data_IF_754367136665
#
_entry.id   IF_754367136665
#
_cell.length_a   1.000
_cell.length_b   1.000
_cell.length_c   1.000
_cell.angle_alpha   90.00
_cell.angle_beta   90.00
_cell.angle_gamma   90.00
#
_symmetry.space_group_name_H-M   'P 1'
#
loop_
_entity.id
_entity.type
_entity.pdbx_description
1 polymer ?
#
# COMPACT_ATOMS: atom_id res chain seq x y z
N UNK A 1 -20.73 11.73 -13.69
CA UNK A 1 -20.24 12.41 -12.16
C UNK A 1 -19.39 11.34 -11.16
N UNK A 2 -18.13 11.65 -10.86
CA UNK A 2 -17.52 10.83 -10.56
C UNK A 2 -17.37 11.43 -8.59
N UNK A 3 -17.99 10.05 -8.00
CA UNK A 3 -18.54 10.75 -6.70
C UNK A 3 -18.15 9.22 -5.99
N UNK A 4 -17.13 9.26 -4.75
CA UNK A 4 -17.36 8.00 -3.91
C UNK A 4 -18.45 7.75 -3.11
N UNK A 5 -18.44 6.43 -3.07
CA UNK A 5 -19.78 5.79 -1.87
C UNK A 5 -19.08 5.93 -0.59
N UNK A 6 -17.78 5.79 -0.56
CA UNK A 6 -16.92 5.60 1.04
C UNK A 6 -17.07 7.08 1.30
N UNK A 7 -17.65 7.30 2.47
CA UNK A 7 -17.70 8.66 3.42
C UNK A 7 -16.53 9.37 3.66
N UNK A 8 -16.58 10.58 2.88
CA UNK A 8 -15.11 11.09 3.76
C UNK A 8 -14.04 10.88 2.36
N UNK A 9 -14.11 9.91 1.31
CA UNK A 9 -13.11 9.67 0.37
C UNK A 9 -13.46 10.54 -1.00
N UNK A 10 -12.04 11.13 -1.13
CA UNK A 10 -12.34 11.85 -2.42
C UNK A 10 -12.84 13.12 -2.68
N UNK A 11 -13.29 13.92 -3.69
CA UNK A 11 -13.05 15.23 -3.42
C UNK A 11 -15.10 15.61 -3.33
N UNK A 12 -15.69 14.37 -4.17
CA UNK A 12 -17.27 14.27 -3.74
C UNK A 12 -17.51 12.83 -3.16
N UNK A 13 -18.29 13.25 -1.89
CA UNK A 13 -18.50 11.75 -1.33
C UNK A 13 -20.19 11.99 -0.49
N UNK A 14 -20.76 11.38 0.41
CA UNK A 14 -22.21 11.49 0.35
C UNK A 14 -21.96 11.90 1.71
N UNK A 15 -23.29 12.89 2.37
CA UNK A 15 -23.04 14.31 3.27
C UNK A 15 -24.40 13.96 3.78
N UNK A 16 -25.35 13.50 3.67
CA UNK A 16 -26.61 12.61 4.39
C UNK A 16 -26.74 11.49 4.45
N UNK A 17 -25.89 10.14 4.40
CA UNK A 17 -26.32 9.01 5.47
C UNK A 17 -27.60 8.96 6.19
N UNK A 18 -27.79 7.73 5.70
CA UNK A 18 -29.45 7.62 6.47
C UNK A 18 -28.82 6.85 7.92
N UNK A 19 -28.37 7.64 9.17
CA UNK A 19 -28.04 7.10 10.75
C UNK A 19 -28.36 8.48 11.44
N UNK A 20 -29.12 8.25 12.29
CA UNK A 20 -29.49 8.59 13.10
C UNK A 20 -28.86 9.31 14.24
N UNK A 21 -27.88 8.83 14.57
CA UNK A 21 -27.05 9.68 14.97
C UNK A 21 -25.87 10.47 14.65
N UNK A 22 -25.92 9.95 13.37
CA UNK A 22 -24.84 11.01 12.22
C UNK A 22 -25.42 12.39 11.81
N UNK A 23 -27.01 12.32 12.26
CA UNK A 23 -27.80 13.26 11.64
C UNK A 23 -28.25 14.15 12.31
N UNK A 24 -28.33 13.53 13.95
CA UNK A 24 -29.02 14.60 14.66
C UNK A 24 -28.13 15.72 15.96
N UNK A 25 -27.93 16.79 15.42
CA UNK A 25 -27.29 17.88 15.94
C UNK A 25 -27.43 17.78 17.70
N UNK A 26 -26.73 17.12 18.39
CA UNK A 26 -26.57 17.35 19.57
C UNK A 26 -26.45 18.46 20.65
N UNK A 27 -25.79 19.42 19.72
CA UNK A 27 -25.59 20.84 20.38
C UNK A 27 -26.62 21.91 20.27
N UNK A 28 -27.44 21.56 19.30
CA UNK A 28 -28.67 22.59 18.23
C UNK A 28 -29.57 22.65 19.46
N UNK A 29 -29.86 24.15 19.66
CA UNK A 29 -31.23 24.48 20.81
C UNK A 29 -32.57 23.55 20.15
N UNK A 30 -32.30 23.01 19.32
CA UNK A 30 -33.63 22.28 18.90
C UNK A 30 -33.81 20.88 19.55
N UNK A 31 -32.17 20.07 19.56
CA UNK A 31 -31.58 18.87 20.59
C UNK A 31 -32.27 19.12 22.05
N UNK A 32 -31.21 20.26 22.21
CA UNK A 32 -31.39 20.79 24.28
C UNK A 32 -33.09 20.49 24.67
N UNK A 33 -33.70 21.47 23.51
CA UNK A 33 -35.21 21.58 23.91
C UNK A 33 -36.11 20.45 23.80
N UNK A 34 -35.57 19.29 22.90
CA UNK A 34 -36.50 17.84 23.10
C UNK A 34 -36.12 17.17 24.27
N UNK A 35 -34.65 17.35 25.48
CA UNK A 35 -34.36 16.66 26.16
C UNK A 35 -35.56 16.56 26.76
N UNK A 36 -36.32 17.75 27.28
CA UNK A 36 -37.55 17.84 28.32
C UNK A 36 -38.81 17.59 28.24
N UNK A 37 -38.74 16.54 27.00
CA UNK A 37 -39.74 15.98 26.29
C UNK A 37 -39.74 14.24 26.89
N UNK A 38 -41.00 13.61 26.81
CA UNK A 38 -41.12 12.39 27.34
C UNK A 38 -40.37 11.54 25.98
N UNK A 39 -39.70 10.61 26.70
CA UNK A 39 -38.80 9.59 25.50
C UNK A 39 -39.22 9.23 24.29
N UNK A 40 -40.64 8.92 24.17
CA UNK A 40 -41.46 8.55 22.95
C UNK A 40 -41.76 9.96 22.19
N UNK A 41 -42.16 10.83 23.05
CA UNK A 41 -42.08 12.00 22.20
C UNK A 41 -40.33 12.84 22.02
N UNK A 42 -39.65 12.44 21.94
CA UNK A 42 -38.60 12.52 21.72
C UNK A 42 -38.25 12.00 20.38
N UNK A 43 -38.49 10.74 20.38
CA UNK A 43 -37.82 9.95 19.15
C UNK A 43 -39.39 10.38 18.04
N UNK A 44 -40.22 10.58 18.34
CA UNK A 44 -41.40 11.61 17.20
C UNK A 44 -40.74 13.03 16.70
N UNK A 45 -40.14 13.61 17.58
CA UNK A 45 -39.61 14.97 17.67
C UNK A 45 -38.56 15.12 16.35
N UNK A 46 -37.67 14.40 17.29
CA UNK A 46 -36.46 14.14 16.70
C UNK A 46 -36.47 13.75 15.17
N UNK A 47 -37.25 12.78 14.31
CA UNK A 47 -37.16 12.48 13.38
C UNK A 47 -38.00 13.26 12.72
N UNK A 48 -38.95 13.97 12.85
CA UNK A 48 -39.55 15.05 12.17
C UNK A 48 -38.69 16.10 12.16
N UNK A 49 -37.88 16.56 12.71
CA UNK A 49 -36.80 17.46 12.83
C UNK A 49 -35.56 17.02 11.85
N UNK A 50 -34.54 15.78 12.06
CA UNK A 50 -33.56 15.65 11.04
C UNK A 50 -33.85 14.24 10.09
N UNK A 51 -34.97 13.91 9.84
CA UNK A 51 -34.42 12.83 9.09
C UNK A 51 -35.10 13.14 7.13
N UNK A 52 -35.72 14.55 7.56
CA UNK A 52 -36.05 15.31 6.29
C UNK A 52 -35.13 16.40 5.88
N UNK A 53 -34.35 16.75 6.80
CA UNK A 53 -33.74 18.51 6.70
C UNK A 53 -32.59 18.22 5.46
N UNK A 54 -32.47 19.23 4.79
CA UNK A 54 -31.72 19.31 3.42
C UNK A 54 -30.24 19.47 3.63
N UNK A 55 -29.78 19.99 4.62
CA UNK A 55 -28.49 20.25 5.05
C UNK A 55 -27.73 18.98 5.23
N UNK A 56 -26.44 18.91 5.37
CA UNK A 56 -25.53 17.99 5.79
C UNK A 56 -25.45 17.45 6.77
N UNK A 57 -25.32 16.03 7.50
CA UNK A 57 -24.93 15.76 9.03
C UNK A 57 -23.81 16.08 9.42
N UNK A 58 -24.43 16.77 10.97
CA UNK A 58 -23.31 17.35 11.54
C UNK A 58 -22.52 16.39 11.95
N UNK A 59 -22.79 15.35 11.95
CA UNK A 59 -21.47 14.09 11.99
C UNK A 59 -21.44 13.07 11.32
N UNK A 60 -19.80 13.24 10.79
CA UNK A 60 -19.50 12.49 9.19
C UNK A 60 -18.98 11.44 9.58
N UNK A 61 -19.73 10.07 9.39
CA UNK A 61 -18.87 8.66 9.22
C UNK A 61 -17.86 8.70 8.69
N UNK A 62 -16.82 9.38 8.60
CA UNK A 62 -15.77 8.61 8.14
C UNK A 62 -15.50 6.99 8.01
N UNK A 63 -15.24 6.99 6.59
CA UNK A 63 -14.64 5.56 6.26
C UNK A 63 -16.34 4.15 6.32
N UNK A 64 -17.53 5.29 6.50
CA UNK A 64 -18.32 4.56 5.88
C UNK A 64 -18.43 4.21 4.95
N UNK A 65 -19.31 2.49 4.59
CA UNK A 65 -19.94 2.29 2.92
C UNK A 65 -21.09 2.65 3.31
N UNK A 66 -21.74 3.44 2.23
CA UNK A 66 -23.71 3.53 1.74
C UNK A 66 -23.63 2.12 1.15
N UNK A 67 -25.33 2.31 0.62
CA UNK A 67 -25.60 1.34 0.17
C UNK A 67 -25.16 2.13 -1.42
N UNK A 68 -25.92 0.88 -2.71
CA UNK A 68 -25.33 1.60 -4.33
C UNK A 68 -26.13 2.51 -4.83
N UNK A 69 -25.55 2.60 -6.06
CA UNK A 69 -26.42 3.71 -7.16
C UNK A 69 -27.67 2.77 -7.18
N UNK A 70 -28.58 3.03 -8.16
CA UNK A 70 -29.70 2.72 -8.68
C UNK A 70 -28.97 1.85 -10.25
N UNK A 71 -30.08 1.17 -10.89
CA UNK A 71 -29.99 -0.09 -11.87
C UNK A 71 -29.15 1.58 -13.30
N UNK A 72 -29.74 2.78 -12.93
CA UNK A 72 -29.25 3.72 -13.99
C UNK A 72 -27.85 4.57 -13.34
N UNK A 73 -27.22 4.03 -12.73
CA UNK A 73 -25.89 4.63 -11.95
C UNK A 73 -26.39 6.01 -11.02
N UNK A 74 -27.57 6.31 -10.88
CA UNK A 74 -27.82 7.23 -9.91
C UNK A 74 -28.09 7.31 -8.29
N UNK A 75 -27.31 7.72 -7.55
CA UNK A 75 -26.91 8.09 -6.50
C UNK A 75 -27.90 9.79 -6.06
N UNK A 76 -29.16 9.12 -4.80
CA UNK A 76 -29.56 10.19 -4.75
C UNK A 76 -28.88 10.36 -2.81
N UNK A 77 -28.31 11.26 -2.99
CA UNK A 77 -27.57 11.62 -1.51
C UNK A 77 -28.46 11.95 -0.67
N UNK A 78 -29.50 11.19 -0.02
CA UNK A 78 -30.42 11.72 0.88
C UNK A 78 -31.16 10.74 1.95
N UNK A 79 -31.11 11.23 3.12
CA UNK A 79 -31.65 10.60 4.40
C UNK A 79 -32.72 9.80 4.22
N UNK A 80 -33.42 9.96 3.47
CA UNK A 80 -34.82 9.14 3.21
C UNK A 80 -34.35 8.34 2.07
N UNK A 81 -33.94 8.12 1.32
CA UNK A 81 -33.07 7.09 0.50
C UNK A 81 -32.43 5.90 1.21
N UNK A 82 -33.17 5.39 2.06
CA UNK A 82 -31.84 4.16 3.12
C UNK A 82 -31.81 3.49 2.36
N UNK A 83 -32.18 2.85 1.26
CA UNK A 83 -31.70 2.12 -0.20
C UNK A 83 -30.78 2.34 -0.75
N UNK A 84 -30.64 3.93 -0.91
CA UNK A 84 -28.93 3.92 -1.48
C UNK A 84 -28.13 4.62 -0.43
N UNK A 85 -28.56 5.16 0.87
CA UNK A 85 -27.89 6.25 1.66
C UNK A 85 -27.65 5.52 3.26
N UNK A 86 -28.27 4.47 3.34
CA UNK A 86 -27.57 3.26 4.42
C UNK A 86 -26.32 3.27 4.77
N UNK A 87 -25.90 3.71 5.60
CA UNK A 87 -24.37 2.59 6.40
C UNK A 87 -24.54 1.75 7.14
N UNK A 88 -24.31 0.57 6.38
CA UNK A 88 -23.70 -0.92 7.51
C UNK A 88 -22.69 -1.41 7.84
N UNK A 89 -22.37 -2.10 9.13
CA UNK A 89 -21.51 -2.71 9.22
C UNK A 89 -21.30 -3.73 8.57
N UNK A 90 -22.00 -5.07 8.32
CA UNK A 90 -21.75 -5.95 7.15
C UNK A 90 -21.08 -5.66 5.63
N UNK A 91 -21.38 -4.05 5.34
CA UNK A 91 -20.96 -3.46 3.74
C UNK A 91 -19.88 -2.97 3.94
N UNK A 92 -19.94 -1.76 5.04
CA UNK A 92 -18.69 -1.80 5.23
C UNK A 92 -17.15 -3.35 5.81
N UNK A 93 -17.56 -4.14 6.10
CA UNK A 93 -16.69 -4.77 6.77
C UNK A 93 -16.36 -5.77 5.37
N UNK A 94 -17.25 -5.82 4.55
CA UNK A 94 -16.81 -6.56 3.38
C UNK A 94 -15.94 -6.03 2.53
N UNK A 95 -16.48 -4.38 2.18
CA UNK A 95 -15.31 -4.25 1.65
C UNK A 95 -13.85 -3.67 2.31
N UNK A 96 -13.81 -3.35 3.18
CA UNK A 96 -11.80 -3.48 3.88
C UNK A 96 -11.63 -4.45 3.83
N UNK A 97 -12.38 -6.18 3.77
CA UNK A 97 -11.55 -7.01 3.13
C UNK A 97 -11.18 -7.03 2.22
N UNK A 98 -11.70 -6.83 1.20
CA UNK A 98 -11.91 -7.04 -0.03
C UNK A 98 -10.33 -5.78 -0.40
N UNK A 99 -10.49 -4.47 0.16
CA UNK A 99 -9.44 -3.69 0.08
C UNK A 99 -8.20 -4.34 0.69
N UNK A 100 -7.98 -4.84 1.46
CA UNK A 100 -7.27 -5.53 2.16
C UNK A 100 -6.70 -6.98 1.43
N UNK A 101 -6.97 -7.52 0.73
CA UNK A 101 -7.09 -8.34 0.13
C UNK A 101 -6.64 -7.93 -1.52
N UNK A 102 -6.98 -6.98 -2.02
CA UNK A 102 -5.91 -6.43 -3.27
C UNK A 102 -4.98 -5.70 -3.04
N UNK A 103 -4.74 -4.99 -1.71
CA UNK A 103 -3.36 -4.74 -1.36
C UNK A 103 -2.28 -5.68 -0.62
N UNK A 104 -3.16 -7.01 -0.74
CA UNK A 104 -2.21 -7.81 -0.71
C UNK A 104 -1.59 -9.12 -1.33
N UNK A 105 -2.94 -8.65 -2.79
CA UNK A 105 -2.20 -8.99 -3.94
C UNK A 105 -1.45 -8.28 -4.84
N UNK A 106 -1.42 -6.95 -4.40
CA UNK A 106 -0.33 -6.18 -5.06
C UNK A 106 0.87 -6.35 -4.12
N UNK A 107 1.13 -7.34 -3.43
CA UNK A 107 2.34 -7.89 -2.55
C UNK A 107 2.01 -9.21 -1.95
N UNK A 108 2.92 -9.66 -2.79
CA UNK A 108 3.40 -11.37 -2.59
C UNK A 108 3.24 -11.57 -0.73
N UNK A 109 2.58 -12.33 -0.49
CA UNK A 109 2.23 -12.87 0.74
C UNK A 109 3.85 -12.50 1.77
N UNK A 110 4.08 -11.61 2.83
CA UNK A 110 5.39 -10.58 3.19
C UNK A 110 6.18 -11.75 3.36
N UNK A 111 7.59 -11.89 2.33
CA UNK A 111 8.40 -12.34 2.68
C UNK A 111 8.66 -11.78 3.77
N UNK A 112 9.55 -12.25 4.53
CA UNK A 112 10.22 -11.30 5.72
C UNK A 112 11.27 -10.69 4.87
N UNK A 113 11.62 -10.24 3.49
CA UNK A 113 12.26 -9.38 2.92
C UNK A 113 11.45 -8.79 1.76
N UNK A 114 10.94 -7.17 1.54
CA UNK A 114 10.20 -6.94 1.38
C UNK A 114 11.62 -5.45 0.07
N UNK A 115 11.04 -5.36 -1.06
CA UNK A 115 11.81 -4.59 -2.35
C UNK A 115 11.33 -2.94 -1.70
N UNK A 116 12.10 -2.08 -1.50
CA UNK A 116 11.34 -1.17 -2.72
C UNK A 116 12.32 0.03 -3.07
N UNK A 117 11.74 -0.23 -4.91
CA UNK A 117 12.63 0.46 -5.29
C UNK A 117 12.29 1.93 -5.24
N UNK A 118 13.26 2.83 -5.69
CA UNK A 118 13.08 4.51 -6.07
C UNK A 118 14.46 5.15 -6.89
N UNK A 119 14.00 6.20 -7.58
CA UNK A 119 15.07 7.11 -8.73
C UNK A 119 15.01 8.14 -7.52
N UNK A 120 16.50 8.73 -7.06
CA UNK A 120 16.64 9.38 -5.58
C UNK A 120 17.06 11.17 -6.84
N UNK A 121 18.08 10.40 -7.72
CA UNK A 121 18.57 11.46 -8.79
C UNK A 121 18.46 11.28 -10.08
N UNK A 122 18.61 12.08 -11.05
CA UNK A 122 18.83 12.19 -12.86
C UNK A 122 19.37 13.20 -13.20
N UNK A 123 19.96 12.57 -14.21
CA UNK A 123 20.67 13.45 -14.95
C UNK A 123 21.29 13.01 -16.69
N UNK A 124 21.39 14.67 -17.13
CA UNK A 124 22.38 14.40 -18.44
C UNK A 124 23.58 14.45 -18.75
N UNK A 125 24.05 13.46 -19.68
CA UNK A 125 25.57 13.93 -20.05
C UNK A 125 25.57 13.61 -21.37
N UNK A 126 25.69 14.16 -22.40
CA UNK A 126 25.12 14.74 -23.45
C UNK A 126 23.64 14.25 -24.11
N UNK A 127 23.46 13.02 -25.00
CA UNK A 127 22.41 12.35 -25.17
C UNK A 127 22.07 11.49 -24.10
N UNK A 128 22.56 10.95 -23.12
CA UNK A 128 22.25 10.15 -22.81
C UNK A 128 21.99 10.65 -21.28
N UNK A 129 21.01 9.35 -20.44
CA UNK A 129 20.27 9.92 -19.37
C UNK A 129 20.80 8.96 -18.44
N UNK A 130 20.73 9.36 -17.15
CA UNK A 130 21.39 8.40 -16.04
C UNK A 130 20.54 8.84 -14.66
N UNK A 131 20.19 7.62 -13.84
CA UNK A 131 19.56 8.06 -12.91
C UNK A 131 20.42 6.87 -12.23
N UNK A 132 20.17 7.89 -10.49
CA UNK A 132 20.47 7.57 -9.03
C UNK A 132 19.25 6.22 -8.69
N UNK A 133 19.64 5.50 -8.93
CA UNK A 133 18.73 3.82 -8.12
C UNK A 133 18.94 3.91 -6.20
N UNK A 134 17.75 4.04 -5.63
CA UNK A 134 18.03 3.44 -4.30
C UNK A 134 16.81 2.34 -4.22
N UNK A 135 17.57 1.24 -4.24
CA UNK A 135 16.27 -0.19 -3.43
C UNK A 135 16.72 -0.51 -2.02
N UNK A 136 15.60 -0.19 -0.89
CA UNK A 136 15.79 -0.41 0.24
C UNK A 136 15.50 -1.82 0.29
N UNK A 137 16.00 -2.62 1.05
CA UNK A 137 16.01 -4.37 1.78
C UNK A 137 15.09 -4.30 2.86
N UNK A 138 14.14 -4.24 3.46
CA UNK A 138 13.61 -3.99 4.54
C UNK A 138 13.10 -5.47 5.05
N UNK A 139 13.53 -5.99 6.01
CA UNK A 139 13.00 -6.77 6.88
C UNK A 139 11.80 -6.55 7.67
N UNK A 140 10.91 -7.66 7.57
CA UNK A 140 9.51 -6.94 7.73
C UNK A 140 8.80 -8.00 8.16
N UNK A 141 9.88 -8.90 8.89
CA UNK A 141 9.67 -10.06 10.38
C UNK A 141 9.43 -9.30 11.49
N UNK A 142 8.48 -10.00 12.16
CA UNK A 142 8.27 -9.54 13.56
C UNK A 142 9.42 -9.62 14.56
N UNK A 143 9.96 -10.71 14.88
CA UNK A 143 10.99 -11.20 15.69
C UNK A 143 12.17 -11.74 15.37
N UNK A 144 12.39 -12.16 13.96
CA UNK A 144 13.97 -12.66 13.68
C UNK A 144 14.79 -11.89 12.86
N UNK A 145 15.79 -12.08 12.68
CA UNK A 145 16.94 -11.37 12.13
C UNK A 145 17.10 -11.97 10.23
N UNK A 146 17.38 -11.63 9.65
CA UNK A 146 17.40 -11.99 8.07
C UNK A 146 19.21 -11.86 8.36
N UNK A 147 19.62 -13.02 8.15
CA UNK A 147 20.88 -13.43 7.36
C UNK A 147 20.95 -14.17 6.43
N UNK A 148 22.85 -14.39 5.82
CA UNK A 148 22.75 -15.52 5.03
C UNK A 148 22.36 -14.67 3.51
N UNK A 149 21.91 -13.48 2.96
CA UNK A 149 20.69 -12.79 2.36
C UNK A 149 21.75 -12.60 0.88
N UNK A 150 21.07 -13.83 -0.13
CA UNK A 150 21.32 -13.86 -1.81
C UNK A 150 20.38 -13.48 -2.64
N UNK A 151 20.97 -12.49 -3.17
CA UNK A 151 20.14 -11.84 -4.31
C UNK A 151 20.98 -11.75 -5.52
N UNK A 152 20.23 -12.36 -6.92
CA UNK A 152 20.28 -11.47 -8.13
C UNK A 152 20.10 -10.61 -8.82
N UNK A 153 20.95 -9.95 -9.32
CA UNK A 153 20.24 -8.59 -10.16
C UNK A 153 20.38 -9.16 -11.43
N UNK A 154 19.46 -8.67 -12.26
CA UNK A 154 19.25 -8.91 -13.76
C UNK A 154 19.10 -7.27 -14.13
N UNK A 155 19.09 -7.31 -15.51
CA UNK A 155 20.04 -5.95 -16.25
C UNK A 155 20.37 -4.78 -15.10
N UNK A 156 21.24 -5.40 -14.57
CA UNK A 156 22.37 -4.30 -14.27
C UNK A 156 23.88 -4.16 -15.23
N UNK A 157 23.95 -3.04 -15.85
CA UNK A 157 24.62 -2.38 -17.17
C UNK A 157 26.09 -2.87 -16.05
N UNK A 158 27.12 -3.45 -17.44
CA UNK A 158 28.46 -4.03 -17.26
C UNK A 158 28.84 -2.84 -16.42
N UNK A 159 28.92 -1.90 -16.55
CA UNK A 159 29.75 -0.74 -16.67
C UNK A 159 28.71 0.07 -15.06
N UNK A 160 27.83 -0.43 -13.92
CA UNK A 160 27.04 -0.07 -12.80
C UNK A 160 28.02 -0.22 -11.76
N UNK A 161 28.54 1.03 -11.23
CA UNK A 161 28.61 0.75 -9.95
C UNK A 161 27.47 0.62 -9.03
N UNK A 162 27.55 -0.46 -8.17
CA UNK A 162 26.85 -0.74 -7.12
C UNK A 162 27.35 -1.26 -5.89
N UNK A 163 26.26 -0.04 -4.95
CA UNK A 163 26.68 0.03 -3.54
C UNK A 163 26.04 -0.43 -2.48
N UNK A 164 26.20 -1.09 -1.16
CA UNK A 164 25.68 -1.61 -0.65
C UNK A 164 25.66 -3.11 -0.35
N UNK A 165 26.10 -4.11 -1.50
CA UNK A 165 26.24 -5.36 -1.70
C UNK A 165 27.45 -5.46 -1.92
N UNK A 166 27.76 -6.85 -1.89
CA UNK A 166 29.39 -7.74 -2.43
C UNK A 166 28.86 -8.89 -3.93
N UNK A 167 29.40 -8.72 -4.52
CA UNK A 167 29.11 -9.73 -5.33
C UNK A 167 29.77 -10.98 -5.02
N UNK A 168 29.13 -12.17 -5.40
CA UNK A 168 29.57 -13.30 -4.85
C UNK A 168 30.56 -13.91 -6.23
N UNK A 169 31.36 -14.44 -5.99
CA UNK A 169 32.26 -14.68 -7.17
C UNK A 169 31.48 -16.22 -7.73
N UNK A 170 32.25 -16.46 -8.83
CA UNK A 170 31.10 -18.11 -9.47
C UNK A 170 32.13 -18.66 -8.73
N UNK A 171 32.05 -20.02 -8.74
CA UNK A 171 32.85 -20.53 -8.35
C UNK A 171 33.79 -21.05 -9.13
N UNK A 172 34.83 -20.79 -9.01
CA UNK A 172 35.83 -21.36 -10.43
C UNK A 172 36.09 -22.82 -9.89
N UNK A 173 35.22 -23.42 -11.17
CA UNK A 173 35.83 -24.90 -11.17
C UNK A 173 37.10 -24.99 -11.33
N UNK A 174 38.09 -25.11 -10.27
CA UNK A 174 39.59 -25.95 -10.69
C UNK A 174 39.69 -27.00 -11.69
N UNK A 175 39.37 -26.54 -13.09
CA UNK A 175 39.73 -27.67 -14.41
C UNK A 175 40.99 -28.42 -14.12
N UNK A 176 41.36 -29.72 -13.78
CA UNK A 176 42.52 -30.22 -14.51
C UNK A 176 42.92 -30.29 -16.11
N UNK A 177 43.99 -30.17 -15.90
CA UNK A 177 45.13 -30.20 -17.33
C UNK A 177 44.41 -30.86 -18.57
N UNK A 178 44.73 -29.80 -19.50
CA UNK A 178 44.56 -30.05 -21.03
C UNK A 178 43.66 -29.83 -21.70
N UNK A 179 43.08 -28.79 -22.49
CA UNK A 179 42.89 -29.00 -23.63
C UNK A 179 42.32 -27.60 -24.43
N UNK A 180 43.13 -26.41 -25.26
CA UNK A 180 42.15 -25.42 -25.51
C UNK A 180 41.35 -25.99 -26.85
N UNK A 181 39.80 -25.29 -26.27
CA UNK A 181 38.73 -24.82 -26.96
C UNK A 181 37.63 -24.77 -25.94
N UNK A 182 37.40 -22.91 -26.17
CA UNK A 182 36.14 -22.26 -26.13
C UNK A 182 35.92 -22.57 -24.79
N UNK A 183 36.18 -21.50 -23.89
CA UNK A 183 35.34 -21.49 -22.56
C UNK A 183 34.41 -20.91 -22.85
N UNK A 184 33.07 -21.29 -23.08
CA UNK A 184 31.55 -20.68 -23.18
C UNK A 184 31.50 -20.69 -21.53
N UNK A 185 31.55 -18.89 -21.30
CA UNK A 185 31.28 -18.33 -20.55
C UNK A 185 30.16 -18.72 -19.72
N UNK A 186 29.53 -19.57 -19.13
CA UNK A 186 28.62 -20.21 -18.04
C UNK A 186 28.07 -18.56 -17.47
N UNK A 187 27.63 -17.60 -18.10
CA UNK A 187 27.12 -16.30 -17.28
C UNK A 187 26.56 -16.70 -16.62
N UNK A 188 26.78 -17.49 -15.33
CA UNK A 188 25.94 -17.76 -14.03
C UNK A 188 25.93 -16.38 -13.68
N UNK A 189 24.68 -16.20 -13.53
CA UNK A 189 24.27 -14.32 -13.11
C UNK A 189 24.24 -14.12 -11.80
N UNK A 190 25.17 -12.76 -11.79
CA UNK A 190 25.98 -12.56 -10.47
C UNK A 190 25.00 -12.11 -9.79
N UNK A 191 25.54 -13.11 -8.55
CA UNK A 191 24.76 -13.33 -6.99
C UNK A 191 25.10 -12.34 -5.98
N UNK A 192 24.50 -11.55 -5.22
CA UNK A 192 25.07 -10.29 -4.83
C UNK A 192 24.53 -11.00 -2.74
N UNK A 193 25.32 -10.82 -2.27
CA UNK A 193 25.41 -10.79 -0.57
C UNK A 193 25.08 -9.14 0.23
N UNK A 194 24.94 -8.92 1.56
CA UNK A 194 25.44 -8.08 2.10
C UNK A 194 27.02 -7.88 2.53
N UNK A 195 27.29 -6.88 2.63
CA UNK A 195 28.61 -6.97 2.89
C UNK A 195 29.64 -7.50 4.40
N UNK A 196 30.92 -7.74 4.28
CA UNK A 196 31.27 -8.18 5.64
C UNK A 196 30.53 -7.08 6.85
N UNK A 197 30.34 -5.95 6.56
CA UNK A 197 30.14 -5.15 8.17
C UNK A 197 28.72 -5.28 8.09
N UNK A 198 28.10 -5.87 7.33
CA UNK A 198 26.52 -5.79 7.66
C UNK A 198 26.00 -7.47 7.58
N UNK A 199 25.99 -7.71 8.42
CA UNK A 199 26.24 -10.10 8.40
C UNK A 199 24.44 -10.09 9.16
N UNK A 200 23.41 -9.00 8.97
CA UNK A 200 22.21 -9.46 9.54
C UNK A 200 21.24 -7.99 8.97
N UNK A 201 19.90 -7.97 9.07
CA UNK A 201 18.94 -6.98 8.90
C UNK A 201 17.88 -7.58 10.26
N UNK A 202 17.98 -7.04 11.09
CA UNK A 202 17.41 -6.52 12.16
C UNK A 202 15.47 -7.08 11.82
N UNK A 203 14.64 -7.47 12.68
CA UNK A 203 13.27 -6.74 12.51
C UNK A 203 13.13 -5.48 12.85
N UNK A 204 12.53 -4.88 11.42
CA UNK A 204 11.59 -3.55 11.13
C UNK A 204 12.66 -3.18 10.53
N UNK A 205 13.92 -3.26 10.77
CA UNK A 205 14.96 -2.81 10.05
C UNK A 205 15.17 -2.09 8.43
N UNK A 206 16.29 -2.03 8.18
CA UNK A 206 16.26 -1.58 6.37
C UNK A 206 17.71 -1.80 6.41
N UNK A 207 17.98 -2.19 5.20
CA UNK A 207 19.18 -2.26 4.25
C UNK A 207 19.49 -1.45 3.21
N UNK A 208 20.40 -0.21 2.31
CA UNK A 208 20.25 0.62 1.62
C UNK A 208 21.42 0.00 0.58
N UNK A 209 20.66 -0.35 -0.50
CA UNK A 209 21.64 -0.27 -1.59
C UNK A 209 21.29 0.33 -2.82
N UNK A 210 22.18 1.25 -3.59
CA UNK A 210 22.05 2.08 -4.57
C UNK A 210 22.92 1.25 -5.80
N UNK A 211 22.96 1.99 -6.69
CA UNK A 211 23.60 2.25 -8.00
C UNK A 211 22.78 2.99 -9.13
N UNK A 212 23.76 3.66 -10.15
CA UNK A 212 23.61 4.34 -11.04
C UNK A 212 23.96 3.92 -12.59
N UNK A 213 22.51 3.99 -13.29
CA UNK A 213 22.69 3.50 -14.77
C UNK A 213 21.64 3.96 -15.54
N UNK A 214 21.33 3.75 -16.60
CA UNK A 214 19.87 4.42 -17.26
C UNK A 214 18.63 3.96 -16.48
N UNK A 215 17.54 5.42 -17.23
CA UNK A 215 16.36 4.80 -16.07
C UNK A 215 15.68 3.70 -16.48
N UNK A 216 15.67 2.57 -16.51
CA UNK A 216 15.49 1.19 -16.82
C UNK A 216 16.01 0.59 -15.25
N UNK A 217 15.15 0.27 -14.91
CA UNK A 217 14.81 -0.45 -13.17
C UNK A 217 16.02 -1.73 -13.04
N UNK A 218 16.76 -2.33 -12.56
CA UNK A 218 16.92 -3.32 -12.46
C UNK A 218 16.31 -4.39 -11.63
N UNK A 219 16.21 -5.90 -12.00
CA UNK A 219 15.22 -6.84 -11.50
C UNK A 219 16.17 -7.27 -10.22
N UNK A 220 15.57 -7.13 -9.15
CA UNK A 220 16.20 -7.58 -7.67
C UNK A 220 14.97 -9.08 -7.86
N UNK A 221 15.79 -10.22 -7.75
CA UNK A 221 14.78 -11.47 -7.26
C UNK A 221 15.64 -11.98 -6.16
N UNK A 222 15.12 -12.45 -5.22
CA UNK A 222 15.83 -13.22 -3.94
C UNK A 222 15.80 -14.40 -4.11
N UNK A 223 17.33 -14.80 -4.02
CA UNK A 223 17.24 -16.19 -4.16
C UNK A 223 17.67 -17.23 -2.91
N UNK A 224 18.06 -16.96 -1.71
CA UNK A 224 18.01 -17.33 -0.23
C UNK A 224 18.06 -16.23 0.74
N UNK A 225 17.75 -17.15 1.88
CA UNK A 225 18.21 -16.15 3.13
C UNK A 225 17.89 -17.07 4.78
N UNK A 226 18.42 -16.61 5.55
CA UNK A 226 18.01 -17.41 6.98
C UNK A 226 17.24 -16.66 7.84
N UNK A 227 16.63 -17.00 8.69
CA UNK A 227 16.27 -16.18 9.87
C UNK A 227 16.55 -16.76 11.11
N UNK A 228 16.87 -16.27 12.14
CA UNK A 228 17.50 -16.53 13.83
C UNK A 228 16.00 -15.86 14.77
#
# INVERSE_FOLDING_TARGET
MSMSYLVRYGPRFPQRVHHRAASTDTKSAAFLSQLAEPAEQQCRTSYATWYRNPDPNPHILTGALVGSPGEDDQYADLRSNYEQSEATMTGTAVFFRLLASLTSSSSQSPAAIQFMHSIVSKWSVGASQFCKHRVVIKNASHNMAVTDLKLRIDHLSPETTLWGLSRLQAAVVDGGDHDQDQAVLNTTAAEYALPHWATSIHPNSRHVVFYVQDCRQAKITLLSYRQL
#
